data_IF_178442051286
#
_entry.id   IF_178442051286
#
_cell.length_a   1.000
_cell.length_b   1.000
_cell.length_c   1.000
_cell.angle_alpha   90.00
_cell.angle_beta   90.00
_cell.angle_gamma   90.00
#
_symmetry.space_group_name_H-M   'P 1'
#
loop_
_entity.id
_entity.type
_entity.pdbx_description
1 polymer ?
#
# COMPACT_ATOMS: atom_id res chain seq x y z
N UNK A 1 -31.99 -27.54 -0.37
CA UNK A 1 -31.24 -26.60 -1.18
C UNK A 1 -29.99 -25.68 -0.65
N UNK A 2 -30.26 -25.95 0.73
CA UNK A 2 -28.77 -25.32 1.31
C UNK A 2 -27.40 -25.62 0.90
N UNK A 3 -27.48 -27.09 0.60
CA UNK A 3 -25.75 -27.62 0.09
C UNK A 3 -25.43 -27.15 -0.84
N UNK A 4 -26.60 -26.72 -1.80
CA UNK A 4 -26.02 -26.16 -3.34
C UNK A 4 -25.25 -24.92 -3.35
N UNK A 5 -26.31 -23.83 -2.67
CA UNK A 5 -25.52 -22.83 -2.11
C UNK A 5 -24.49 -22.63 -1.81
N UNK A 6 -23.68 -23.25 -0.68
CA UNK A 6 -22.47 -23.44 0.33
C UNK A 6 -21.33 -23.95 -0.21
N UNK A 7 -22.05 -24.97 -0.77
CA UNK A 7 -20.89 -25.63 -2.17
C UNK A 7 -20.09 -25.22 -3.09
N UNK A 8 -21.14 -24.05 -4.02
CA UNK A 8 -21.29 -23.02 -4.69
C UNK A 8 -20.48 -21.81 -4.34
N UNK A 9 -20.49 -21.47 -3.14
CA UNK A 9 -19.66 -20.25 -1.99
C UNK A 9 -18.13 -21.39 -1.93
N UNK A 10 -18.16 -22.46 -1.25
CA UNK A 10 -16.98 -23.28 -1.08
C UNK A 10 -15.87 -23.30 -2.29
N UNK A 11 -16.64 -23.47 -3.76
CA UNK A 11 -15.80 -23.80 -4.95
C UNK A 11 -14.87 -22.74 -5.50
N UNK A 12 -16.02 -21.54 -5.16
CA UNK A 12 -15.28 -19.74 -5.55
C UNK A 12 -14.28 -19.09 -4.52
N UNK A 13 -14.26 -19.39 -3.29
CA UNK A 13 -13.44 -19.19 -2.36
C UNK A 13 -12.04 -19.09 -2.71
N UNK A 14 -11.15 -20.45 -2.49
CA UNK A 14 -10.14 -20.34 -2.92
C UNK A 14 -9.66 -19.10 -4.62
N UNK A 15 -10.62 -18.91 -5.29
CA UNK A 15 -9.86 -18.06 -6.73
C UNK A 15 -9.87 -16.58 -6.15
N UNK A 16 -10.95 -16.43 -5.06
CA UNK A 16 -11.31 -14.81 -4.64
C UNK A 16 -9.87 -14.64 -3.89
N UNK A 17 -10.10 -15.74 -2.90
CA UNK A 17 -8.99 -15.28 -1.64
C UNK A 17 -7.57 -15.40 -2.78
N UNK A 18 -7.29 -15.92 -3.70
CA UNK A 18 -5.88 -15.71 -4.61
C UNK A 18 -5.96 -14.15 -4.92
N UNK A 19 -7.12 -13.79 -5.56
CA UNK A 19 -7.70 -13.05 -6.19
C UNK A 19 -6.94 -11.57 -5.15
N UNK A 20 -7.87 -11.94 -4.19
CA UNK A 20 -7.42 -10.86 -3.02
C UNK A 20 -6.23 -10.29 -2.78
N UNK A 21 -5.51 -11.89 -2.39
CA UNK A 21 -4.20 -11.50 -1.84
C UNK A 21 -3.15 -11.09 -2.88
N UNK A 22 -3.58 -11.30 -4.12
CA UNK A 22 -2.52 -10.28 -5.46
C UNK A 22 -3.04 -9.42 -5.34
N UNK A 23 -4.29 -8.84 -5.06
CA UNK A 23 -4.37 -7.61 -4.98
C UNK A 23 -3.81 -6.88 -4.34
N UNK A 24 -3.77 -7.10 -2.48
CA UNK A 24 -3.72 -6.69 -1.59
C UNK A 24 -1.65 -6.84 -1.85
N UNK A 25 -1.03 -7.75 -2.34
CA UNK A 25 0.21 -7.54 -3.22
C UNK A 25 0.58 -6.45 -3.71
N UNK A 26 -0.60 -6.30 -4.78
CA UNK A 26 -0.41 -4.72 -5.93
C UNK A 26 -0.39 -3.65 -4.97
N UNK A 27 -1.56 -3.45 -4.22
CA UNK A 27 -2.26 -2.34 -3.36
C UNK A 27 -0.53 -2.13 -2.43
N UNK A 28 -0.20 -2.72 -2.11
CA UNK A 28 1.40 -2.46 -0.92
C UNK A 28 2.37 -1.81 -1.40
N UNK A 29 2.66 -2.63 -3.20
CA UNK A 29 3.88 -2.21 -3.57
C UNK A 29 3.44 -0.97 -3.90
N UNK A 30 2.26 -0.51 -4.48
CA UNK A 30 1.83 1.27 -4.89
C UNK A 30 1.66 1.64 -3.64
N UNK A 31 1.51 1.18 -2.77
CA UNK A 31 1.33 2.13 -1.38
C UNK A 31 2.75 2.46 -1.40
N UNK A 32 3.60 1.88 -0.68
CA UNK A 32 4.73 1.90 -0.01
C UNK A 32 5.43 2.65 -0.97
N UNK A 33 5.70 2.38 -2.22
CA UNK A 33 6.70 3.58 -3.45
C UNK A 33 5.71 5.17 -2.96
N UNK A 34 4.79 5.40 -2.54
CA UNK A 34 4.73 6.73 -2.23
C UNK A 34 5.29 7.04 -0.73
N UNK A 35 4.95 6.04 -0.05
CA UNK A 35 5.06 6.24 2.07
C UNK A 35 6.79 6.98 1.85
N UNK A 36 7.68 6.06 1.05
CA UNK A 36 9.24 5.95 0.91
C UNK A 36 9.09 7.69 0.81
N UNK A 37 8.50 8.09 -0.32
CA UNK A 37 9.07 9.73 -0.75
C UNK A 37 9.01 10.83 0.04
N UNK A 38 7.39 10.23 0.66
CA UNK A 38 6.68 11.54 1.98
C UNK A 38 7.97 11.55 3.17
N UNK A 39 8.67 10.13 3.23
CA UNK A 39 9.17 10.49 4.82
C UNK A 39 10.50 10.63 4.40
N UNK A 40 11.06 10.32 3.24
CA UNK A 40 12.61 10.75 2.78
C UNK A 40 12.16 12.09 2.90
N UNK A 41 11.88 13.04 2.15
CA UNK A 41 11.18 14.78 2.11
C UNK A 41 10.99 15.06 3.50
N UNK A 42 10.24 14.62 4.25
CA UNK A 42 9.98 15.23 5.99
C UNK A 42 11.45 14.81 6.70
N UNK A 43 12.63 14.01 6.57
CA UNK A 43 13.37 13.50 6.98
C UNK A 43 14.59 14.85 6.48
N UNK A 44 14.61 14.88 5.48
CA UNK A 44 15.40 15.81 4.78
C UNK A 44 15.01 17.34 5.16
N UNK A 45 13.90 17.42 5.05
CA UNK A 45 13.79 19.16 5.67
C UNK A 45 13.69 19.04 7.08
N UNK A 46 13.61 17.77 8.01
CA UNK A 46 14.06 18.21 9.71
C UNK A 46 15.52 18.27 9.59
N UNK A 47 16.45 17.38 9.07
CA UNK A 47 18.00 17.64 8.65
C UNK A 47 18.60 19.16 8.16
N UNK A 48 17.36 19.67 7.31
CA UNK A 48 17.96 21.22 6.83
C UNK A 48 17.49 22.17 7.95
N UNK A 49 16.50 22.14 8.80
CA UNK A 49 15.95 22.91 9.60
C UNK A 49 17.20 23.02 10.99
N UNK A 50 17.14 21.99 11.37
CA UNK A 50 18.93 21.72 11.97
C UNK A 50 19.63 22.12 12.05
N UNK A 51 19.98 22.52 10.63
CA UNK A 51 21.36 23.04 9.80
C UNK A 51 21.29 24.17 9.59
N UNK A 52 20.07 25.19 9.76
CA UNK A 52 20.00 26.03 9.66
C UNK A 52 19.89 26.80 8.10
N UNK A 53 19.47 25.98 7.22
CA UNK A 53 19.71 25.78 5.75
C UNK A 53 17.85 26.13 5.29
N UNK A 54 18.01 27.11 4.03
CA UNK A 54 16.46 27.20 3.46
C UNK A 54 15.87 25.65 3.44
N UNK A 55 14.47 25.64 3.39
CA UNK A 55 13.49 25.07 2.98
C UNK A 55 13.77 24.84 1.45
N UNK A 56 14.13 23.55 0.86
CA UNK A 56 14.31 23.10 -0.49
C UNK A 56 12.99 23.85 -1.49
N UNK A 57 13.05 25.01 -2.49
CA UNK A 57 12.53 25.09 -2.76
C UNK A 57 11.57 24.23 -3.33
N UNK A 58 10.03 23.65 -3.34
CA UNK A 58 9.57 23.02 -4.00
C UNK A 58 8.57 23.86 -5.32
N UNK A 59 9.70 23.38 -6.85
CA UNK A 59 8.89 23.23 -7.71
C UNK A 59 7.83 22.98 -8.22
#
# INVERSE_FOLDING_TARGET
MDNFWLNALWSVTPTVLLGLLFWLIIRSILRSDRTERETYAQIEAEERAKRGLPEAEKK
#
